data_IF_591044868809
#
_entry.id   IF_591044868809
#
_cell.length_a   1.000
_cell.length_b   1.000
_cell.length_c   1.000
_cell.angle_alpha   90.00
_cell.angle_beta   90.00
_cell.angle_gamma   90.00
#
_symmetry.space_group_name_H-M   'P 1'
#
loop_
_entity.id
_entity.type
_entity.pdbx_description
1 polymer ?
#
# COMPACT_ATOMS: atom_id res chain seq x y z
N UNK A 1 -11.46 2.31 23.00
CA UNK A 1 -11.53 3.76 22.56
C UNK A 1 -12.07 3.74 21.41
N UNK A 2 -13.11 4.97 21.54
CA UNK A 2 -13.56 5.87 20.11
C UNK A 2 -12.75 5.35 19.31
N UNK A 3 -12.91 5.23 17.88
CA UNK A 3 -11.79 5.65 16.60
C UNK A 3 -12.79 6.97 16.54
N UNK A 4 -11.28 7.96 16.24
CA UNK A 4 -12.06 9.53 15.50
C UNK A 4 -11.84 9.49 14.23
N UNK A 5 -10.82 8.93 13.51
CA UNK A 5 -10.65 8.59 11.98
C UNK A 5 -9.93 7.61 11.65
N UNK A 6 -9.85 7.57 10.18
CA UNK A 6 -8.94 6.69 9.29
C UNK A 6 -8.18 7.63 8.25
N UNK A 7 -6.85 7.37 8.43
CA UNK A 7 -6.17 8.12 7.45
C UNK A 7 -5.64 6.69 6.58
N UNK A 8 -5.96 7.43 4.98
CA UNK A 8 -5.44 5.91 3.64
C UNK A 8 -4.29 6.97 3.30
N UNK A 9 -3.08 6.25 3.32
CA UNK A 9 -2.02 6.48 2.66
C UNK A 9 -2.00 6.09 1.48
N UNK A 10 -1.81 7.08 0.27
CA UNK A 10 -2.05 6.52 -1.06
C UNK A 10 -1.18 7.21 -2.42
N UNK A 11 0.01 8.18 -1.69
CA UNK A 11 0.93 8.40 -2.33
C UNK A 11 1.77 8.01 -3.02
N UNK A 12 2.41 6.89 -2.80
CA UNK A 12 3.30 6.20 -3.69
C UNK A 12 3.18 6.02 -5.10
N UNK A 13 4.13 5.62 -6.02
CA UNK A 13 4.13 5.83 -7.26
C UNK A 13 3.56 4.50 -7.58
N UNK A 14 3.77 3.27 -6.65
CA UNK A 14 3.69 1.86 -6.99
C UNK A 14 4.50 1.74 -7.90
N UNK A 15 6.03 1.40 -8.26
CA UNK A 15 6.18 1.44 -9.64
C UNK A 15 6.33 -0.30 -10.24
N UNK A 16 6.11 -1.51 -8.72
CA UNK A 16 6.56 -2.32 -9.24
C UNK A 16 5.18 -3.23 -9.70
N UNK A 17 4.24 -2.55 -9.40
CA UNK A 17 2.47 -2.75 -10.18
C UNK A 17 2.58 -2.11 -11.66
N UNK A 18 3.96 -1.92 -12.37
CA UNK A 18 4.12 -1.69 -14.04
C UNK A 18 3.20 -2.66 -14.41
N UNK A 19 2.75 -2.47 -15.85
CA UNK A 19 2.25 -0.65 -15.88
C UNK A 19 0.90 -0.31 -15.94
N UNK A 20 0.27 -1.16 -14.76
CA UNK A 20 -1.16 -0.40 -14.49
C UNK A 20 -0.54 0.86 -13.88
N UNK A 21 0.13 0.76 -12.69
CA UNK A 21 0.77 2.29 -12.27
C UNK A 21 1.36 3.18 -12.78
N UNK A 22 1.80 3.26 -14.13
CA UNK A 22 2.11 3.99 -14.86
C UNK A 22 0.82 4.82 -15.40
N UNK A 23 -0.30 4.16 -15.44
CA UNK A 23 -1.85 4.06 -16.46
C UNK A 23 -2.75 4.64 -15.31
N UNK A 24 -2.87 4.75 -14.11
CA UNK A 24 -3.77 5.34 -12.81
C UNK A 24 -2.37 4.91 -11.37
N UNK A 25 -3.37 5.42 -10.19
CA UNK A 25 -2.76 5.19 -8.91
C UNK A 25 -3.02 3.50 -8.68
N UNK A 26 -2.06 2.66 -7.91
CA UNK A 26 -2.20 1.60 -7.44
C UNK A 26 -3.86 1.40 -6.71
N UNK A 27 -4.27 2.21 -5.83
CA UNK A 27 -5.55 2.72 -5.07
C UNK A 27 -6.70 2.59 -5.87
N UNK A 28 -6.19 2.98 -6.68
CA UNK A 28 -7.75 3.44 -8.20
C UNK A 28 -7.93 2.16 -9.24
N UNK A 29 -7.25 0.65 -8.68
CA UNK A 29 -7.21 -0.30 -9.24
C UNK A 29 -8.68 -0.85 -9.33
N UNK A 30 -9.10 -1.56 -10.03
CA UNK A 30 -10.17 -2.05 -9.75
C UNK A 30 -9.81 -3.54 -9.36
N UNK A 31 -10.59 -3.89 -8.19
CA UNK A 31 -10.05 -5.79 -8.06
C UNK A 31 -11.55 -6.19 -7.39
N UNK A 32 -11.84 -7.44 -8.34
CA UNK A 32 -13.49 -8.36 -8.21
C UNK A 32 -14.48 -7.31 -8.35
N UNK A 33 -14.32 -6.06 -9.68
CA UNK A 33 -15.61 -4.95 -9.94
C UNK A 33 -15.73 -4.04 -8.68
N UNK A 34 -15.05 -3.43 -7.66
CA UNK A 34 -14.68 -2.40 -6.43
C UNK A 34 -13.02 -1.96 -6.78
N UNK A 35 -13.25 -0.61 -6.83
CA UNK A 35 -11.80 0.12 -6.47
C UNK A 35 -11.02 -0.23 -5.44
N UNK A 36 -10.53 -0.51 -5.40
CA UNK A 36 -9.57 -0.64 -3.75
C UNK A 36 -9.69 0.39 -3.01
N UNK A 37 -9.21 1.53 -3.22
CA UNK A 37 -9.73 2.59 -2.21
C UNK A 37 -11.05 2.92 -1.41
N UNK A 38 -11.71 2.91 -2.38
CA UNK A 38 -13.27 2.86 -2.37
C UNK A 38 -13.86 1.77 -1.51
N UNK A 39 -13.52 0.40 -1.60
CA UNK A 39 -14.17 -0.25 -0.80
C UNK A 39 -13.37 -0.27 0.68
N UNK A 40 -12.21 0.10 1.03
CA UNK A 40 -11.64 0.36 1.84
C UNK A 40 -12.57 1.83 2.76
N UNK A 41 -12.77 3.09 1.87
CA UNK A 41 -13.62 4.03 2.39
C UNK A 41 -15.12 3.14 3.15
N UNK A 42 -15.78 2.35 1.85
CA UNK A 42 -17.11 1.75 2.55
C UNK A 42 -17.06 1.50 3.31
N UNK A 43 -15.85 0.40 4.08
CA UNK A 43 -16.00 -0.54 4.90
C UNK A 43 -15.80 0.26 5.80
N UNK A 44 -15.08 1.37 6.23
CA UNK A 44 -14.82 2.43 7.42
C UNK A 44 -16.27 3.48 7.65
N UNK A 45 -17.01 3.60 6.53
CA UNK A 45 -18.22 4.28 6.68
C UNK A 45 -19.49 3.29 7.28
N UNK A 46 -19.42 2.20 6.92
CA UNK A 46 -19.96 1.26 7.73
C UNK A 46 -19.53 0.29 8.77
N UNK A 47 -18.33 0.65 9.32
CA UNK A 47 -18.30 0.64 11.28
C UNK A 47 -18.39 1.99 11.63
N UNK A 48 -19.14 3.20 11.15
CA UNK A 48 -19.21 4.02 11.13
C UNK A 48 -18.05 5.07 11.39
N UNK A 49 -17.18 5.14 10.95
CA UNK A 49 -15.87 5.89 11.19
C UNK A 49 -16.16 7.10 9.65
N UNK A 50 -16.79 8.20 10.16
CA UNK A 50 -16.82 9.65 8.87
C UNK A 50 -15.80 10.33 8.69
N UNK A 51 -14.94 10.24 9.49
CA UNK A 51 -13.69 11.23 9.24
C UNK A 51 -12.69 10.73 9.27
N UNK A 52 -12.66 10.67 6.99
CA UNK A 52 -11.66 9.83 5.96
C UNK A 52 -10.57 10.76 5.56
N UNK A 53 -9.25 10.52 6.15
CA UNK A 53 -7.92 11.62 5.14
C UNK A 53 -7.15 10.91 4.02
N UNK A 54 -7.62 11.14 3.02
CA UNK A 54 -7.18 10.21 1.98
C UNK A 54 -5.10 11.35 1.64
N UNK A 55 -4.14 10.45 1.91
CA UNK A 55 -3.03 11.16 1.84
C UNK A 55 -2.83 10.81 0.40
N UNK A 56 -2.73 11.53 -0.65
CA UNK A 56 -2.16 11.69 -1.92
C UNK A 56 -1.02 12.33 -2.31
N UNK A 57 -0.33 11.60 -3.64
CA UNK A 57 0.78 12.25 -3.78
C UNK A 57 1.32 12.07 -5.27
N UNK A 58 1.23 10.82 -6.01
CA UNK A 58 1.37 10.61 -7.44
C UNK A 58 -0.01 10.27 -7.77
N UNK A 59 0.07 11.08 -9.26
CA UNK A 59 -1.19 11.32 -9.97
C UNK A 59 -2.75 11.96 -8.60
N UNK A 60 -2.34 12.62 -7.67
CA UNK A 60 -3.58 13.19 -6.92
C UNK A 60 -4.30 13.23 -7.36
N UNK A 61 -4.42 13.83 -8.69
CA UNK A 61 -5.45 14.50 -9.43
C UNK A 61 -6.31 13.77 -9.73
N UNK A 62 -6.38 12.54 -9.64
CA UNK A 62 -6.95 11.21 -9.69
C UNK A 62 -7.71 10.78 -9.25
N UNK A 63 -7.86 11.28 -7.33
CA UNK A 63 -8.47 11.21 -6.04
C UNK A 63 -9.29 12.30 -5.94
N UNK A 64 -9.68 13.55 -6.96
CA UNK A 64 -10.37 14.25 -6.47
C UNK A 64 -11.92 14.07 -6.32
N UNK A 65 -12.13 13.34 -7.40
CA UNK A 65 -13.70 12.57 -7.18
C UNK A 65 -14.59 11.95 -5.81
N UNK A 66 -12.94 11.48 -5.19
CA UNK A 66 -13.66 10.93 -3.61
C UNK A 66 -14.23 11.91 -2.44
N UNK A 67 -13.69 13.38 -2.57
CA UNK A 67 -14.79 14.12 -2.33
C UNK A 67 -15.94 14.41 -2.08
N UNK A 68 -16.20 14.17 -3.58
CA UNK A 68 -17.97 14.18 -3.78
C UNK A 68 -18.51 13.23 -3.47
N UNK A 69 -17.73 12.36 -3.89
CA UNK A 69 -18.54 10.49 -3.66
C UNK A 69 -18.54 10.41 -2.15
N UNK A 70 -17.69 10.37 -1.93
CA UNK A 70 -17.36 9.78 -0.52
C UNK A 70 -16.99 11.25 1.03
N UNK A 71 -17.42 12.57 0.56
CA UNK A 71 -16.84 13.18 1.97
C UNK A 71 -15.66 12.98 2.45
N UNK A 72 -14.86 12.38 1.38
CA UNK A 72 -13.24 12.53 2.57
C UNK A 72 -12.37 13.58 2.15
N UNK A 73 -11.81 13.93 3.35
CA UNK A 73 -10.33 14.94 3.41
C UNK A 73 -9.23 14.20 2.54
N UNK A 74 -8.99 15.50 1.32
CA UNK A 74 -7.77 14.91 0.39
C UNK A 74 -6.71 15.93 1.28
N UNK A 75 -5.01 15.34 1.64
CA UNK A 75 -3.96 15.85 2.03
C UNK A 75 -3.10 15.21 1.01
N UNK A 76 -2.49 16.07 0.28
CA UNK A 76 -1.25 16.46 -0.01
C UNK A 76 -0.07 15.87 0.26
N UNK A 77 0.83 15.26 0.01
CA UNK A 77 2.44 14.87 0.30
C UNK A 77 2.95 15.01 -0.57
N UNK A 78 3.72 16.52 0.14
CA UNK A 78 4.85 16.90 -0.99
C UNK A 78 6.26 16.48 -1.34
N UNK A 79 6.28 15.68 -0.24
CA UNK A 79 7.37 14.65 -0.50
C UNK A 79 7.42 13.14 -0.69
N UNK A 80 6.29 12.72 -1.31
CA UNK A 80 5.93 11.71 -2.05
C UNK A 80 7.20 10.93 -2.97
N UNK A 81 7.87 12.07 -3.17
CA UNK A 81 9.66 11.34 -3.97
C UNK A 81 10.65 11.46 -3.82
N UNK A 82 10.61 12.13 -2.72
CA UNK A 82 12.01 12.49 -1.49
C UNK A 82 12.13 11.25 -0.47
N UNK A 83 10.56 11.21 0.08
CA UNK A 83 11.17 10.16 1.47
C UNK A 83 9.78 9.34 0.65
N UNK A 84 9.95 8.15 2.18
CA UNK A 84 8.69 7.06 1.79
C UNK A 84 7.69 7.52 2.71
N UNK A 85 7.04 6.24 3.13
CA UNK A 85 5.54 6.65 3.68
C UNK A 85 5.60 7.25 5.07
N UNK A 86 6.72 7.26 5.51
CA UNK A 86 5.99 8.32 6.76
C UNK A 86 6.20 9.82 6.34
N UNK A 87 6.63 10.36 5.22
CA UNK A 87 6.06 11.42 4.78
C UNK A 87 4.73 11.76 4.60
N UNK A 88 3.97 10.34 4.38
CA UNK A 88 2.20 10.69 4.33
C UNK A 88 1.97 11.06 6.10
N UNK A 89 2.35 10.44 6.70
CA UNK A 89 1.99 10.57 8.47
C UNK A 89 2.45 11.95 8.66
N UNK A 90 3.46 12.17 7.99
CA UNK A 90 4.24 13.51 8.28
C UNK A 90 3.04 14.73 7.60
N UNK A 91 2.40 14.53 6.44
CA UNK A 91 1.28 15.30 5.92
C UNK A 91 0.10 15.12 6.43
N UNK A 92 -0.16 14.33 7.21
CA UNK A 92 -1.45 14.25 7.69
C UNK A 92 -1.10 13.94 9.69
N UNK A 93 -0.38 14.86 9.53
CA UNK A 93 0.12 15.08 11.04
C UNK A 93 -0.97 15.41 12.33
N UNK A 94 -1.75 16.44 11.82
CA UNK A 94 -2.83 17.05 12.54
C UNK A 94 -4.02 16.50 12.46
N UNK A 95 -4.26 15.38 12.11
CA UNK A 95 -5.30 14.69 11.83
C UNK A 95 -4.90 12.89 12.86
N UNK A 96 -3.97 12.52 13.34
CA UNK A 96 -3.56 11.93 13.91
C UNK A 96 -4.26 12.08 15.68
N UNK A 97 -4.90 11.13 15.83
CA UNK A 97 -5.77 10.86 16.98
C UNK A 97 -6.12 9.20 17.43
N UNK A 98 -7.02 9.11 18.00
CA UNK A 98 -7.30 7.50 17.81
C UNK A 98 -7.47 6.72 16.29
N UNK A 99 -6.55 6.75 15.73
CA UNK A 99 -6.71 6.98 14.39
C UNK A 99 -6.51 5.30 13.54
N UNK A 100 -7.06 4.77 12.62
CA UNK A 100 -6.67 3.79 11.78
C UNK A 100 -5.96 4.24 10.72
N UNK A 101 -4.90 3.87 10.43
CA UNK A 101 -3.39 3.96 9.22
C UNK A 101 -3.85 2.66 8.56
N UNK A 102 -4.14 3.34 7.42
CA UNK A 102 -4.45 2.11 6.41
C UNK A 102 -3.65 2.26 4.73
N UNK A 103 -3.09 1.28 4.44
CA UNK A 103 -2.15 1.39 3.08
C UNK A 103 -3.38 1.32 2.33
N UNK A 104 -3.25 2.14 0.65
CA UNK A 104 -4.64 2.53 -0.09
C UNK A 104 -4.87 1.21 -0.87
N UNK A 105 -3.43 0.33 -0.67
CA UNK A 105 -3.46 -0.93 -2.01
C UNK A 105 -3.46 -2.53 -1.11
N UNK A 106 -4.13 -2.85 0.14
CA UNK A 106 -5.03 -3.13 0.87
C UNK A 106 -6.32 -3.85 0.16
N UNK A 107 -7.03 -4.98 0.30
CA UNK A 107 -7.71 -5.40 -0.45
C UNK A 107 -8.23 -6.10 0.98
N UNK A 108 -9.03 -6.20 1.77
CA UNK A 108 -10.07 -6.74 2.92
C UNK A 108 -11.24 -7.23 2.61
N UNK A 109 -10.95 -8.48 2.26
CA UNK A 109 -12.41 -9.40 1.99
C UNK A 109 -13.72 -9.58 3.26
N UNK A 110 -13.24 -9.76 4.36
CA UNK A 110 -14.37 -9.21 5.18
C UNK A 110 -14.38 -7.22 5.76
N UNK A 111 -14.98 -6.86 6.14
CA UNK A 111 -15.05 -5.53 6.56
C UNK A 111 -14.15 -5.69 8.36
N UNK A 112 -12.42 -5.14 8.03
CA UNK A 112 -12.01 -5.71 9.28
C UNK A 112 -11.87 -4.32 10.63
N UNK A 113 -12.31 -3.45 10.16
CA UNK A 113 -12.49 -1.79 10.89
C UNK A 113 -13.73 -2.15 12.05
N UNK A 114 -13.37 -1.59 13.12
CA UNK A 114 -14.32 -1.15 14.14
C UNK A 114 -14.58 -0.24 14.83
N UNK A 115 -15.56 0.25 14.97
CA UNK A 115 -15.75 1.76 15.58
C UNK A 115 -15.03 2.00 17.51
N UNK A 116 -14.98 0.96 18.04
CA UNK A 116 -14.27 1.30 19.03
C UNK A 116 -13.04 0.35 19.18
N UNK A 117 -12.13 0.40 19.63
CA UNK A 117 -10.44 -0.19 20.08
C UNK A 117 -10.19 -0.02 21.24
N UNK A 118 -9.43 -1.38 21.89
CA UNK A 118 -8.84 -1.18 22.66
C UNK A 118 -7.61 -0.70 23.24
N UNK A 119 -6.73 -1.13 22.29
CA UNK A 119 -5.36 -0.93 22.24
C UNK A 119 -4.85 -0.69 20.96
N UNK A 120 -3.74 0.14 20.37
CA UNK A 120 -3.01 0.44 19.34
C UNK A 120 -2.23 -1.03 18.98
N UNK A 121 -2.80 -1.40 17.39
CA UNK A 121 -2.43 -2.82 17.16
C UNK A 121 -1.87 -2.48 15.82
N UNK A 122 -1.18 -3.47 15.78
CA UNK A 122 -1.11 -3.84 13.61
C UNK A 122 -1.98 -5.29 13.76
N UNK A 123 -2.17 -4.92 12.38
CA UNK A 123 -2.98 -6.64 11.45
C UNK A 123 -2.00 -7.02 10.94
N UNK A 124 -1.91 -8.35 11.30
CA UNK A 124 -1.50 -9.62 11.44
C UNK A 124 -1.51 -11.14 10.30
N UNK A 125 -1.18 -11.16 9.10
CA UNK A 125 -1.56 -12.97 8.77
C UNK A 125 -0.68 -14.10 8.55
N UNK A 126 -0.59 -15.33 9.34
CA UNK A 126 0.36 -16.39 9.26
C UNK A 126 0.52 -16.94 7.76
N UNK A 127 1.78 -16.94 7.53
CA UNK A 127 2.38 -17.45 6.45
C UNK A 127 3.04 -18.65 6.48
N UNK A 128 2.74 -19.71 6.38
CA UNK A 128 3.48 -20.92 6.12
C UNK A 128 4.96 -20.78 5.27
N UNK A 129 5.53 -21.52 5.78
CA UNK A 129 7.10 -21.64 5.12
C UNK A 129 7.71 -20.56 5.23
N UNK A 130 8.78 -20.74 4.05
CA UNK A 130 9.68 -19.39 3.98
C UNK A 130 9.10 -18.22 3.61
N UNK A 131 9.02 -16.71 4.42
CA UNK A 131 8.83 -15.99 3.65
C UNK A 131 9.75 -14.95 3.18
N UNK A 132 10.05 -13.47 2.73
CA UNK A 132 10.83 -12.56 2.82
C UNK A 132 10.17 -11.31 3.21
N UNK A 133 9.14 -11.13 4.01
CA UNK A 133 8.21 -10.32 4.45
C UNK A 133 8.69 -10.10 6.36
N UNK A 134 7.78 -8.75 6.50
CA UNK A 134 8.25 -8.39 7.87
C UNK A 134 7.58 -9.25 8.77
N UNK A 135 8.40 -10.58 9.70
CA UNK A 135 7.87 -11.39 10.57
C UNK A 135 7.92 -10.70 12.18
N UNK A 136 6.67 -10.89 13.06
CA UNK A 136 6.64 -10.56 14.15
C UNK A 136 7.04 -11.39 15.44
N UNK A 137 7.78 -10.87 15.91
CA UNK A 137 7.71 -11.94 17.18
C UNK A 137 6.60 -11.19 18.17
N UNK A 138 6.34 -12.08 19.56
CA UNK A 138 5.56 -11.29 20.45
C UNK A 138 5.53 -11.61 21.51
N UNK A 139 5.19 -11.31 22.48
CA UNK A 139 5.39 -11.95 24.09
C UNK A 139 4.16 -11.38 24.70
N UNK A 140 2.78 -12.17 25.15
CA UNK A 140 1.51 -11.65 25.82
C UNK A 140 0.88 -10.82 24.71
N UNK A 141 0.55 -11.16 23.53
CA UNK A 141 0.32 -10.47 22.34
C UNK A 141 0.62 -8.84 22.23
N UNK A 142 2.07 -8.80 22.45
CA UNK A 142 2.95 -7.44 22.29
C UNK A 142 3.94 -7.76 21.48
N UNK A 143 3.82 -7.05 20.22
CA UNK A 143 5.23 -6.78 19.41
C UNK A 143 6.11 -6.27 20.22
N UNK A 144 7.57 -7.59 20.16
CA UNK A 144 8.80 -7.42 21.05
C UNK A 144 9.73 -7.02 19.92
N UNK A 145 9.47 -7.62 18.94
CA UNK A 145 10.29 -8.09 17.57
C UNK A 145 9.61 -7.89 16.61
N UNK A 146 10.37 -7.56 14.87
CA UNK A 146 9.92 -7.18 14.21
C UNK A 146 11.21 -7.79 13.04
N UNK A 147 11.35 -9.04 12.19
CA UNK A 147 12.12 -9.35 11.46
C UNK A 147 12.32 -9.13 9.86
N UNK A 148 12.93 -8.89 8.69
CA UNK A 148 12.43 -9.14 7.28
C UNK A 148 13.07 -10.35 7.21
N UNK A 149 11.98 -11.49 6.53
CA UNK A 149 12.71 -13.21 6.43
C UNK A 149 12.38 -14.00 7.69
N UNK A 150 12.18 -14.90 7.24
CA UNK A 150 11.17 -15.66 8.24
C UNK A 150 10.89 -17.28 7.63
N UNK A 151 10.29 -18.09 9.02
CA UNK A 151 9.48 -18.90 8.28
C UNK A 151 8.02 -19.19 9.25
N UNK A 152 7.30 -19.93 8.70
CA UNK A 152 6.24 -20.00 10.11
C UNK A 152 5.80 -19.28 10.76
N UNK A 153 5.49 -17.54 10.02
CA UNK A 153 5.78 -16.56 11.23
C UNK A 153 4.30 -15.72 10.57
N UNK A 154 4.02 -15.04 11.66
CA UNK A 154 3.04 -14.01 11.92
C UNK A 154 3.71 -12.68 10.98
N UNK A 155 3.17 -12.35 9.34
CA UNK A 155 3.39 -10.92 9.27
C UNK A 155 2.91 -9.63 9.11
N UNK A 156 3.61 -8.63 9.25
CA UNK A 156 2.92 -7.26 9.14
C UNK A 156 2.01 -7.38 8.02
N UNK A 157 1.17 -7.16 7.93
CA UNK A 157 0.11 -6.96 6.75
C UNK A 157 -1.15 -5.95 6.89
N UNK A 158 -1.58 -5.24 6.24
CA UNK A 158 -2.76 -4.62 6.26
C UNK A 158 -2.90 -2.88 7.16
N UNK A 159 -3.99 -2.74 7.97
CA UNK A 159 -4.04 -1.94 8.49
C UNK A 159 -3.76 -1.68 10.17
N UNK A 160 -3.26 -0.33 10.69
CA UNK A 160 -3.00 -0.35 11.98
C UNK A 160 -4.23 0.10 12.65
N UNK A 161 -3.85 0.37 14.17
CA UNK A 161 -4.72 1.01 15.23
C UNK A 161 -3.75 1.63 15.85
N UNK A 162 -3.51 3.16 15.98
CA UNK A 162 -2.56 4.26 17.10
C UNK A 162 -3.91 4.63 17.72
N UNK A 163 -4.08 4.56 19.19
CA UNK A 163 -4.10 5.48 20.20
C UNK A 163 -3.98 6.43 19.85
N UNK A 164 -4.41 7.31 20.71
CA UNK A 164 -4.54 9.12 21.01
C UNK A 164 -2.94 9.26 21.30
N UNK A 165 -2.61 8.27 22.30
CA UNK A 165 -0.91 8.10 23.15
C UNK A 165 -0.15 7.93 22.28
N UNK A 166 -0.41 6.86 21.43
CA UNK A 166 0.93 6.45 20.57
C UNK A 166 0.63 7.20 19.79
N UNK A 167 -0.34 7.92 19.19
CA UNK A 167 -0.28 8.85 17.88
C UNK A 167 0.66 9.99 18.38
N UNK A 168 0.42 10.72 19.23
CA UNK A 168 1.38 11.71 19.80
C UNK A 168 3.21 11.39 20.42
N UNK A 169 3.13 10.14 20.36
CA UNK A 169 4.55 9.29 20.59
C UNK A 169 5.17 8.95 19.07
N UNK A 170 4.66 9.01 18.52
CA UNK A 170 5.19 8.40 16.82
C UNK A 170 5.14 9.56 16.51
N UNK A 171 4.70 10.87 16.85
CA UNK A 171 4.61 12.00 16.11
C UNK A 171 5.61 12.39 16.69
N UNK A 172 6.04 12.91 17.79
CA UNK A 172 7.05 13.67 18.34
C UNK A 172 8.22 12.93 18.08
N UNK A 173 8.83 11.46 18.15
CA UNK A 173 9.76 11.00 17.27
C UNK A 173 9.65 11.37 15.79
N UNK A 174 9.00 10.94 14.96
CA UNK A 174 9.10 11.40 13.53
C UNK A 174 9.05 13.18 13.50
N UNK A 175 8.64 13.73 14.23
CA UNK A 175 9.13 15.36 13.74
C UNK A 175 10.39 15.89 14.41
N UNK A 176 10.92 15.41 15.12
CA UNK A 176 12.47 15.47 15.56
C UNK A 176 13.36 14.44 14.36
N UNK A 177 12.85 13.47 13.97
CA UNK A 177 13.54 12.58 12.96
C UNK A 177 13.66 12.97 11.75
N UNK A 178 12.44 14.17 11.11
CA UNK A 178 12.14 13.95 9.72
C UNK A 178 12.99 14.36 8.75
N UNK A 179 13.81 15.54 9.43
CA UNK A 179 14.56 16.18 8.47
C UNK A 179 15.97 15.54 8.35
N UNK A 180 16.55 14.30 9.15
CA UNK A 180 17.08 13.84 8.81
C UNK A 180 17.79 12.95 7.38
N UNK A 181 18.56 13.59 6.76
CA UNK A 181 18.49 12.31 5.65
C UNK A 181 18.78 10.92 5.50
N UNK A 182 19.24 10.19 6.51
CA UNK A 182 18.75 9.03 6.86
C UNK A 182 17.22 8.20 7.17
N UNK A 183 16.60 9.32 7.46
CA UNK A 183 15.02 9.06 7.64
C UNK A 183 14.24 9.06 5.90
N UNK A 184 14.60 9.68 5.44
CA UNK A 184 13.93 10.48 3.86
C UNK A 184 13.45 8.66 3.41
N UNK A 185 14.20 7.55 3.18
CA UNK A 185 14.00 6.14 3.01
C UNK A 185 13.49 5.33 3.88
N UNK A 186 13.58 5.68 5.16
CA UNK A 186 12.63 4.31 6.26
C UNK A 186 10.79 4.78 5.85
N UNK A 187 10.48 3.54 6.03
CA UNK A 187 9.13 3.58 6.51
C UNK A 187 8.50 4.22 7.78
N UNK A 188 7.60 4.17 7.74
CA UNK A 188 7.13 4.21 9.35
C UNK A 188 7.32 2.96 10.39
N UNK A 189 7.09 2.04 9.54
CA UNK A 189 7.15 1.24 10.34
C UNK A 189 9.04 0.52 10.86
N UNK A 190 9.74 1.14 9.96
CA UNK A 190 11.24 1.10 10.32
C UNK A 190 11.30 2.11 11.04
N UNK A 191 10.82 3.53 11.53
CA UNK A 191 10.87 4.07 13.12
C UNK A 191 10.09 3.38 14.02
N UNK A 192 8.68 2.89 13.93
CA UNK A 192 8.34 2.31 14.93
C UNK A 192 9.31 1.28 15.26
N UNK A 193 9.67 0.20 14.61
CA UNK A 193 10.77 -0.82 15.06
C UNK A 193 11.86 -0.36 16.26
N UNK A 194 12.46 0.93 15.29
CA UNK A 194 13.77 1.32 16.37
C UNK A 194 13.10 2.00 17.58
N UNK A 195 12.05 2.21 17.77
CA UNK A 195 11.19 2.80 19.42
C UNK A 195 10.55 1.82 19.47
N UNK A 196 10.32 0.32 19.30
CA UNK A 196 9.60 -0.67 19.66
C UNK A 196 9.35 -0.83 21.40
N UNK A 197 10.48 0.06 21.67
CA UNK A 197 9.66 -0.23 23.60
C UNK A 197 8.73 0.95 23.99
N UNK A 198 9.72 1.84 23.31
CA UNK A 198 8.65 3.11 23.33
C UNK A 198 7.33 3.27 22.86
N UNK A 199 7.06 2.22 22.38
CA UNK A 199 5.81 2.62 21.30
C UNK A 199 5.07 1.10 21.64
N UNK A 200 4.61 0.71 22.56
CA UNK A 200 3.74 -0.43 22.51
C UNK A 200 2.42 -0.93 21.52
N UNK A 201 2.85 -1.74 21.05
CA UNK A 201 1.38 -2.00 19.73
C UNK A 201 1.21 -3.50 20.29
N UNK A 202 -0.02 -3.90 20.16
CA UNK A 202 -0.16 -5.42 19.95
C UNK A 202 -0.36 -6.03 18.50
N UNK A 203 0.02 -7.67 18.86
CA UNK A 203 -0.22 -8.38 17.04
C UNK A 203 -2.04 -8.30 16.91
N UNK A 204 -2.31 -8.17 16.14
CA UNK A 204 -3.73 -8.36 15.69
C UNK A 204 -3.71 -9.40 14.86
N UNK A 205 -4.37 -10.62 14.79
CA UNK A 205 -3.89 -11.88 14.06
C UNK A 205 -5.36 -12.18 13.34
N UNK A 206 -5.62 -12.10 12.02
CA UNK A 206 -6.33 -12.44 11.02
C UNK A 206 -6.09 -13.75 10.26
N UNK A 207 -6.84 -14.39 9.20
CA UNK A 207 -6.75 -15.40 8.85
C UNK A 207 -6.03 -15.48 7.54
N UNK A 208 -5.88 -16.48 7.14
CA UNK A 208 -4.72 -16.29 5.90
C UNK A 208 -5.09 -15.38 4.93
N UNK A 209 -6.30 -15.80 4.35
CA UNK A 209 -7.05 -14.99 3.33
C UNK A 209 -7.99 -14.00 3.72
N UNK A 210 -7.76 -13.29 4.77
CA UNK A 210 -8.60 -11.83 5.05
C UNK A 210 -8.01 -10.67 4.23
N UNK A 211 -6.61 -10.73 4.45
CA UNK A 211 -6.15 -9.46 3.39
C UNK A 211 -5.35 -9.29 2.87
N UNK A 212 -5.25 -8.97 1.66
CA UNK A 212 -5.20 -8.90 0.00
C UNK A 212 -3.56 -7.96 0.18
N UNK A 213 -2.89 -7.88 -0.51
CA UNK A 213 -2.05 -7.12 -1.49
C UNK A 213 -1.23 -7.33 -2.61
N UNK A 214 -1.10 -6.58 -3.51
CA UNK A 214 -0.50 -7.18 -5.23
C UNK A 214 0.38 -6.13 -5.00
N UNK A 215 1.28 -6.70 -5.17
CA UNK A 215 2.75 -5.68 -5.56
C UNK A 215 3.09 -5.84 -7.22
N UNK A 216 2.44 -6.55 -7.73
CA UNK A 216 2.41 -7.03 -9.06
C UNK A 216 1.52 -7.54 -9.91
N UNK A 217 1.80 -7.19 -11.39
CA UNK A 217 0.28 -7.86 -11.98
C UNK A 217 -0.16 -8.97 -11.67
N UNK A 218 1.32 -10.01 -11.82
CA UNK A 218 1.17 -11.62 -11.78
C UNK A 218 -0.02 -11.72 -10.19
N UNK A 219 0.75 -11.09 -9.46
CA UNK A 219 0.14 -11.71 -7.86
C UNK A 219 -1.27 -10.92 -8.06
N UNK A 220 -1.98 -9.93 -8.88
CA UNK A 220 -3.59 -9.15 -9.17
C UNK A 220 -4.24 -10.75 -10.04
N UNK A 221 -3.50 -10.83 -11.08
CA UNK A 221 -4.17 -12.37 -11.88
C UNK A 221 -4.26 -13.48 -11.45
N UNK A 222 -3.59 -13.77 -10.17
CA UNK A 222 -3.64 -15.10 -9.30
C UNK A 222 -4.95 -14.84 -8.52
N UNK A 223 -5.40 -13.32 -7.74
CA UNK A 223 -6.64 -13.03 -7.07
C UNK A 223 -7.72 -12.82 -7.81
N UNK A 224 -7.86 -11.68 -8.81
CA UNK A 224 -9.02 -11.59 -10.10
C UNK A 224 -8.10 -12.10 -11.39
N UNK A 225 -9.00 -12.94 -11.79
CA UNK A 225 -8.83 -13.63 -12.85
C UNK A 225 -9.27 -12.86 -14.13
N UNK A 226 -9.94 -12.12 -13.97
CA UNK A 226 -10.19 -11.26 -14.94
C UNK A 226 -9.08 -10.51 -15.03
N UNK A 227 -7.96 -10.02 -14.94
CA UNK A 227 -6.85 -10.03 -14.96
C UNK A 227 -6.05 -10.39 -16.38
N UNK A 228 -6.57 -11.75 -16.40
CA UNK A 228 -6.13 -12.92 -17.57
C UNK A 228 -6.24 -12.08 -18.74
N UNK A 229 -7.48 -12.24 -19.14
CA UNK A 229 -7.70 -11.82 -20.61
C UNK A 229 -7.86 -10.38 -20.45
N UNK A 230 -8.05 -9.40 -19.61
CA UNK A 230 -8.07 -8.05 -20.03
C UNK A 230 -7.33 -7.31 -18.80
N UNK A 231 -6.32 -7.01 -18.90
CA UNK A 231 -5.64 -6.32 -17.55
C UNK A 231 -6.02 -4.81 -17.74
N UNK A 232 -6.84 -3.93 -18.65
CA UNK A 232 -7.48 -2.74 -18.21
C UNK A 232 -6.28 -1.93 -18.53
N UNK A 233 -5.11 -2.07 -19.01
CA UNK A 233 -4.28 -1.47 -19.57
C UNK A 233 -3.83 -1.16 -20.73
N UNK A 234 -4.10 0.04 -21.28
CA UNK A 234 -3.78 0.58 -22.98
C UNK A 234 -2.32 0.21 -23.24
N UNK A 235 -1.52 0.50 -22.06
CA UNK A 235 -0.18 0.20 -23.31
C UNK A 235 0.23 -1.92 -23.18
N UNK A 236 -0.63 -2.40 -22.09
CA UNK A 236 -0.35 -3.71 -22.44
C UNK A 236 -1.50 -4.30 -23.49
N UNK A 237 -2.65 -3.70 -24.00
CA UNK A 237 -3.36 -3.77 -24.83
C UNK A 237 -2.59 -3.52 -26.48
N UNK A 238 -1.89 -2.52 -26.36
CA UNK A 238 -1.02 -1.81 -27.59
C UNK A 238 -0.36 -2.90 -27.92
N UNK A 239 0.85 -3.46 -26.96
CA UNK A 239 1.86 -4.01 -27.11
C UNK A 239 1.16 -5.45 -27.58
N UNK A 240 0.17 -6.12 -27.04
CA UNK A 240 -0.59 -7.56 -27.45
C UNK A 240 -1.12 -7.56 -29.07
N UNK A 241 -1.36 -6.20 -29.20
CA UNK A 241 -1.82 -6.03 -30.81
C UNK A 241 -0.38 -5.65 -31.88
N UNK A 242 0.46 -5.35 -31.44
CA UNK A 242 1.73 -4.96 -31.92
C UNK A 242 2.62 -6.67 -32.32
N UNK A 243 2.36 -7.20 -31.35
CA UNK A 243 3.13 -8.24 -31.27
C UNK A 243 2.06 -9.86 -31.86
N UNK A 244 1.21 -9.31 -31.87
CA UNK A 244 -0.57 -10.38 -32.41
C UNK A 244 0.11 -11.74 -31.32
N UNK A 245 -0.37 -11.21 -30.33
CA UNK A 245 -0.53 -12.22 -29.01
C UNK A 245 -1.81 -11.29 -27.78
N UNK A 246 -2.06 -11.93 -27.05
CA UNK A 246 -2.80 -11.98 -26.40
C UNK A 246 -2.57 -11.57 -24.78
N UNK A 247 -3.02 -10.56 -23.90
CA UNK A 247 -2.61 -10.16 -22.62
C UNK A 247 -2.22 -11.04 -21.61
N UNK A 248 -2.76 -11.98 -22.00
CA UNK A 248 -2.15 -13.27 -20.58
C UNK A 248 -1.16 -14.02 -20.71
N UNK A 249 -0.37 -13.77 -22.56
CA UNK A 249 1.18 -14.13 -22.87
C UNK A 249 2.62 -13.49 -22.18
N UNK A 250 1.18 -12.62 -21.70
CA UNK A 250 2.68 -11.28 -21.20
C UNK A 250 2.74 -11.68 -19.68
N UNK A 251 4.24 -11.94 -19.26
CA UNK A 251 4.17 -12.66 -18.03
C UNK A 251 5.28 -11.92 -17.06
N UNK A 252 5.92 -12.01 -16.40
CA UNK A 252 6.93 -11.57 -15.49
C UNK A 252 7.32 -10.01 -15.99
N UNK A 253 6.81 -9.35 -15.50
CA UNK A 253 6.45 -8.00 -15.95
C UNK A 253 7.40 -6.99 -14.69
N UNK A 254 8.28 -6.93 -15.00
CA UNK A 254 9.17 -5.82 -14.07
C UNK A 254 9.29 -4.27 -14.39
N UNK A 255 9.10 -3.30 -13.71
CA UNK A 255 9.30 -2.36 -13.68
C UNK A 255 11.27 -2.11 -13.47
N UNK A 256 11.56 -1.06 -14.64
CA UNK A 256 12.80 -0.98 -14.43
C UNK A 256 13.13 0.82 -14.19
N UNK A 257 13.74 1.66 -13.55
CA UNK A 257 14.41 2.73 -13.35
C UNK A 257 15.21 3.37 -13.86
N UNK A 258 15.55 4.59 -14.09
CA UNK A 258 16.57 5.37 -14.67
C UNK A 258 17.08 6.36 -13.91
N UNK A 259 16.76 7.22 -13.85
CA UNK A 259 17.16 8.47 -12.54
C UNK A 259 16.61 8.77 -12.30
N UNK A 260 15.23 8.31 -11.50
CA UNK A 260 14.12 9.16 -10.31
C UNK A 260 13.55 7.79 -10.01
N UNK A 261 12.68 7.95 -8.60
CA UNK A 261 12.13 7.25 -7.99
C UNK A 261 10.76 6.36 -8.81
N UNK A 262 10.74 7.04 -10.28
CA UNK A 262 9.39 7.11 -11.40
C UNK A 262 9.90 5.80 -11.75
N UNK A 263 9.44 4.70 -12.17
CA UNK A 263 9.77 3.84 -13.25
C UNK A 263 9.68 4.18 -14.77
N UNK A 264 10.67 4.35 -15.59
CA UNK A 264 10.76 4.77 -16.75
C UNK A 264 10.41 3.70 -18.19
N UNK A 265 10.23 2.44 -17.43
CA UNK A 265 9.51 1.64 -18.27
C UNK A 265 9.55 0.02 -17.75
N UNK A 266 9.08 -1.29 -17.98
CA UNK A 266 9.14 -2.23 -17.96
C UNK A 266 9.84 -3.54 -19.26
N UNK A 267 9.88 -4.42 -18.20
CA UNK A 267 10.79 -5.73 -18.71
C UNK A 267 9.25 -6.54 -18.97
N UNK A 268 9.12 -7.79 -19.77
CA UNK A 268 8.20 -8.72 -20.12
C UNK A 268 8.83 -10.10 -20.86
N UNK A 269 8.20 -10.66 -20.51
CA UNK A 269 8.63 -12.20 -20.93
C UNK A 269 7.24 -12.79 -21.79
N UNK A 270 7.58 -12.79 -23.24
CA UNK A 270 6.71 -13.80 -24.30
C UNK A 270 7.94 -14.76 -25.13
N UNK A 271 8.35 -16.01 -24.69
CA UNK A 271 9.44 -17.33 -24.49
C UNK A 271 10.46 -16.33 -24.69
N UNK A 272 10.55 -14.99 -25.23
CA UNK A 272 11.65 -13.95 -24.93
C UNK A 272 11.46 -13.28 -24.41
N UNK A 273 12.34 -12.21 -23.98
CA UNK A 273 12.65 -10.89 -22.93
C UNK A 273 11.88 -9.76 -23.77
N UNK A 274 10.77 -8.83 -23.40
CA UNK A 274 11.20 -7.19 -23.84
C UNK A 274 11.23 -6.18 -23.36
N UNK A 275 11.51 -5.29 -23.76
CA UNK A 275 12.14 -3.81 -22.83
C UNK A 275 10.85 -2.86 -23.41
N UNK A 276 10.66 -2.30 -22.31
CA UNK A 276 9.00 -0.84 -23.28
C UNK A 276 9.46 0.38 -22.20
N UNK A 277 9.61 1.22 -22.81
CA UNK A 277 10.03 2.66 -22.32
C UNK A 277 8.59 3.35 -22.82
N UNK A 278 7.95 4.17 -21.15
CA UNK A 278 7.28 4.93 -21.45
C UNK A 278 7.25 6.06 -22.21
N UNK A 279 8.62 6.69 -22.39
CA UNK A 279 8.73 7.89 -22.83
C UNK A 279 8.86 8.30 -24.16
N UNK A 280 8.88 7.15 -24.78
CA UNK A 280 8.42 6.82 -26.79
C UNK A 280 7.90 6.01 -26.77
N UNK A 281 7.24 5.47 -25.73
CA UNK A 281 6.33 4.04 -26.38
C UNK A 281 7.16 2.74 -27.35
N UNK A 282 8.79 2.98 -27.38
CA UNK A 282 9.68 1.94 -28.04
C UNK A 282 9.43 0.34 -27.31
N UNK A 283 9.76 -0.24 -28.11
CA UNK A 283 9.22 -1.98 -27.77
C UNK A 283 10.66 -2.63 -28.23
N UNK A 284 11.59 -3.02 -27.34
CA UNK A 284 12.81 -3.84 -27.86
C UNK A 284 12.60 -5.07 -27.32
N UNK A 285 13.17 -6.35 -28.31
CA UNK A 285 13.68 -7.48 -27.69
C UNK A 285 14.89 -7.45 -27.70
N UNK A 286 15.15 -8.23 -25.92
CA UNK A 286 16.24 -8.18 -25.55
C UNK A 286 17.29 -9.69 -25.00
#
# INVERSE_FOLDING_TARGET
MKVDNAIIMAAGTASRFAPLSYERPKALVEVRGEVLIERQIKQLHEAGIKEIVVVTGYMAEQFTYLKDKYDVILIYNPDFLTKNNNASIYAAKEYLKNSYICSADNYFEINPFEAEVNNSYYSSVFVEGKTDEWCISEENGIITNVVVGGSDAWIMLGHVFWSRDFSRQFLSILEREYNNPQTADKLWENIYIEHINELPMRIRKYPGDFIFEFDTLDELRKFDRSYICDTRSEILKDISKKLRIEEKDIQNVKAFKENNNIAAGFTFEIGCKYKYYYANHKLERI
#
